data_IF_854910110907
#
_entry.id   IF_854910110907
#
_cell.length_a   1.000
_cell.length_b   1.000
_cell.length_c   1.000
_cell.angle_alpha   90.00
_cell.angle_beta   90.00
_cell.angle_gamma   90.00
#
_symmetry.space_group_name_H-M   'P 1'
#
loop_
_entity.id
_entity.type
_entity.pdbx_description
1 polymer ?
#
# COMPACT_ATOMS: atom_id res chain seq x y z
N UNK A 1 -46.81 -8.26 0.21
CA UNK A 1 -45.78 -7.71 -0.90
C UNK A 1 -44.43 -6.83 -0.21
N UNK A 2 -44.65 -5.81 0.38
CA UNK A 2 -43.61 -5.01 1.66
C UNK A 2 -43.09 -6.02 2.33
N UNK A 3 -44.06 -6.90 3.21
CA UNK A 3 -44.07 -7.74 4.33
C UNK A 3 -43.49 -8.92 4.11
N UNK A 4 -43.72 -9.51 3.13
CA UNK A 4 -42.75 -10.41 2.22
C UNK A 4 -41.30 -10.66 2.44
N UNK A 5 -40.96 -9.58 1.90
CA UNK A 5 -39.71 -8.95 1.37
C UNK A 5 -39.13 -8.93 2.22
N UNK A 6 -39.98 -8.02 3.44
CA UNK A 6 -38.56 -7.69 4.93
C UNK A 6 -38.63 -9.18 5.58
N UNK A 7 -39.84 -10.12 5.38
CA UNK A 7 -39.42 -11.66 6.22
C UNK A 7 -38.55 -12.34 5.52
N UNK A 8 -37.95 -12.30 4.16
CA UNK A 8 -37.30 -12.85 3.72
C UNK A 8 -35.68 -12.21 3.13
N UNK A 9 -35.26 -10.72 3.78
CA UNK A 9 -34.44 -9.91 3.91
C UNK A 9 -34.12 -10.35 5.32
N UNK A 10 -34.85 -10.82 6.56
CA UNK A 10 -34.46 -10.93 7.84
C UNK A 10 -34.45 -12.52 8.00
N UNK A 11 -34.55 -13.40 6.78
CA UNK A 11 -34.56 -14.57 7.12
C UNK A 11 -33.08 -14.87 6.29
N UNK A 12 -32.38 -13.98 5.32
CA UNK A 12 -31.54 -14.36 4.70
C UNK A 12 -30.40 -13.65 5.71
N UNK A 13 -30.67 -12.64 6.81
CA UNK A 13 -29.77 -12.21 8.04
C UNK A 13 -29.03 -13.64 8.78
N UNK A 14 -30.34 -14.07 8.85
CA UNK A 14 -30.77 -14.97 10.34
C UNK A 14 -29.59 -16.94 9.55
N UNK A 15 -29.58 -16.59 8.13
CA UNK A 15 -28.89 -18.18 7.92
C UNK A 15 -27.82 -17.17 7.13
N UNK A 16 -27.49 -16.41 7.39
CA UNK A 16 -25.66 -15.67 7.31
C UNK A 16 -25.40 -15.24 8.80
N UNK A 17 -26.21 -15.28 9.70
CA UNK A 17 -25.61 -15.11 11.28
C UNK A 17 -25.54 -16.40 11.54
N UNK A 18 -25.86 -17.95 11.07
CA UNK A 18 -25.51 -19.10 11.99
C UNK A 18 -24.53 -19.51 10.92
N UNK A 19 -24.22 -18.69 9.38
CA UNK A 19 -22.87 -19.47 8.97
C UNK A 19 -21.91 -18.80 9.81
N UNK A 20 -21.72 -17.90 10.07
CA UNK A 20 -20.84 -17.07 10.49
C UNK A 20 -20.53 -17.29 12.25
N UNK A 21 -21.66 -17.75 12.73
CA UNK A 21 -21.46 -18.29 14.45
C UNK A 21 -20.85 -19.66 14.02
N UNK A 22 -21.35 -20.76 13.41
CA UNK A 22 -20.69 -21.91 12.92
C UNK A 22 -19.13 -21.79 12.50
N UNK A 23 -18.50 -20.88 12.21
CA UNK A 23 -17.35 -20.15 11.77
C UNK A 23 -16.64 -19.33 12.80
N UNK A 24 -17.28 -18.84 13.71
CA UNK A 24 -16.84 -18.50 15.18
C UNK A 24 -16.56 -16.53 15.19
N UNK A 25 -17.40 -16.60 14.13
CA UNK A 25 -17.50 -14.79 14.11
C UNK A 25 -18.13 -13.80 14.46
N UNK A 26 -19.20 -14.82 15.18
CA UNK A 26 -20.42 -14.35 16.02
C UNK A 26 -20.08 -12.80 16.75
N UNK A 27 -18.94 -12.68 17.68
CA UNK A 27 -17.89 -11.99 18.37
C UNK A 27 -18.19 -10.68 17.78
N UNK A 28 -17.81 -10.50 16.16
CA UNK A 28 -17.42 -9.63 15.33
C UNK A 28 -18.52 -8.76 14.85
N UNK A 29 -19.70 -9.43 14.42
CA UNK A 29 -20.68 -9.30 14.00
C UNK A 29 -21.93 -8.32 14.68
N UNK A 30 -22.45 -7.36 14.19
CA UNK A 30 -23.66 -6.78 14.47
C UNK A 30 -24.79 -6.33 13.80
N UNK A 31 -26.01 -6.13 13.67
CA UNK A 31 -27.22 -6.11 12.54
C UNK A 31 -27.79 -4.79 13.16
N UNK A 32 -27.75 -4.03 12.15
CA UNK A 32 -28.21 -2.75 11.76
C UNK A 32 -29.11 -2.60 11.09
N UNK A 33 -30.19 -3.06 11.30
CA UNK A 33 -31.83 -2.42 10.06
C UNK A 33 -31.99 -1.19 9.99
N UNK A 34 -31.93 -0.04 10.47
CA UNK A 34 -31.57 1.19 10.40
C UNK A 34 -30.58 1.83 8.83
N UNK A 35 -29.68 0.70 8.96
CA UNK A 35 -28.90 1.27 7.77
C UNK A 35 -28.90 0.78 6.07
N UNK A 36 -28.61 2.23 5.65
CA UNK A 36 -29.35 2.41 4.38
C UNK A 36 -28.21 2.79 3.41
N UNK A 37 -27.96 1.93 2.42
CA UNK A 37 -26.90 2.13 1.48
C UNK A 37 -27.60 3.21 0.60
N UNK A 38 -25.99 4.35 0.63
CA UNK A 38 -26.40 5.10 -0.16
C UNK A 38 -26.46 4.83 -2.19
N UNK A 39 -26.03 3.31 -2.22
CA UNK A 39 -25.97 3.01 -3.56
C UNK A 39 -27.01 2.43 -3.99
N UNK A 40 -27.67 2.66 -4.97
CA UNK A 40 -28.68 2.01 -5.52
C UNK A 40 -28.36 0.70 -6.43
N UNK A 41 -27.21 0.26 -6.55
CA UNK A 41 -26.77 -0.85 -7.22
C UNK A 41 -26.99 -2.25 -6.83
N UNK A 42 -26.91 -2.13 -5.34
CA UNK A 42 -26.76 -3.11 -4.28
C UNK A 42 -28.13 -3.65 -4.27
N UNK A 43 -28.48 -4.89 -4.95
CA UNK A 43 -29.57 -6.08 -4.22
C UNK A 43 -29.36 -7.00 -3.33
N UNK A 44 -29.23 -6.82 -2.46
CA UNK A 44 -29.02 -7.44 -1.20
C UNK A 44 -28.32 -7.18 0.10
N UNK A 45 -27.75 -7.73 0.56
CA UNK A 45 -26.71 -7.67 1.90
C UNK A 45 -25.86 -6.93 1.81
N UNK A 46 -25.64 -5.37 2.52
CA UNK A 46 -24.75 -4.24 2.55
C UNK A 46 -24.02 -4.89 4.14
N UNK A 47 -22.47 -4.36 3.84
CA UNK A 47 -21.91 -4.60 5.25
C UNK A 47 -20.83 -3.34 5.46
N UNK A 48 -20.47 -2.93 6.72
CA UNK A 48 -19.61 -2.13 6.85
C UNK A 48 -18.80 -2.28 8.05
N UNK A 49 -17.46 -2.57 8.00
CA UNK A 49 -16.33 -2.76 8.68
C UNK A 49 -15.79 -1.94 9.96
N UNK A 50 -15.70 -1.49 11.02
CA UNK A 50 -15.31 -0.61 11.64
C UNK A 50 -14.14 -0.82 12.38
N UNK A 51 -13.00 -0.19 12.74
CA UNK A 51 -12.14 -0.51 13.84
C UNK A 51 -12.18 0.67 14.69
N UNK A 52 -11.56 0.06 16.09
CA UNK A 52 -11.01 0.47 16.82
C UNK A 52 -10.46 2.10 17.02
N UNK A 53 -10.67 3.57 17.15
CA UNK A 53 -10.59 4.66 16.59
C UNK A 53 -10.96 5.41 15.59
N UNK A 54 -11.78 4.83 14.86
CA UNK A 54 -12.50 5.64 13.44
C UNK A 54 -14.38 5.89 14.40
N UNK A 55 -15.08 6.93 13.98
CA UNK A 55 -16.40 6.70 13.88
C UNK A 55 -16.83 6.76 12.85
N UNK A 56 -16.53 6.40 11.90
CA UNK A 56 -16.57 6.13 10.55
C UNK A 56 -15.89 4.90 9.89
N UNK A 57 -16.85 3.83 9.03
CA UNK A 57 -16.26 2.62 8.51
C UNK A 57 -15.51 2.64 7.40
N UNK A 58 -14.09 1.92 8.05
CA UNK A 58 -12.85 1.63 6.79
C UNK A 58 -13.15 0.86 5.87
N UNK A 59 -14.57 -0.49 5.92
CA UNK A 59 -14.86 -1.27 4.91
C UNK A 59 -15.75 -0.80 4.46
N UNK A 60 -16.62 -1.07 3.48
CA UNK A 60 -18.16 -0.41 2.56
C UNK A 60 -18.26 -1.37 1.54
N UNK A 61 -19.15 -2.34 1.85
CA UNK A 61 -19.40 -3.39 0.80
C UNK A 61 -20.61 -3.56 0.74
N UNK A 62 -21.32 -5.06 -0.39
CA UNK A 62 -22.46 -5.34 -0.16
C UNK A 62 -22.47 -6.21 -1.47
N UNK A 63 -24.04 -6.77 -1.75
CA UNK A 63 -23.91 -7.83 -3.03
C UNK A 63 -24.63 -6.74 -4.14
N UNK A 64 -24.61 -7.35 -4.72
CA UNK A 64 -25.02 -6.46 -6.73
C UNK A 64 -25.09 -7.30 -7.55
N UNK A 65 -26.17 -7.97 -7.97
CA UNK A 65 -26.56 -9.15 -8.66
C UNK A 65 -26.80 -8.39 -10.31
N UNK A 66 -27.18 -7.14 -10.40
CA UNK A 66 -27.83 -6.49 -12.04
C UNK A 66 -26.46 -5.77 -12.41
N UNK A 67 -25.67 -5.08 -11.56
CA UNK A 67 -24.73 -4.16 -12.02
C UNK A 67 -23.86 -4.71 -13.26
N UNK A 68 -23.35 -5.70 -13.26
CA UNK A 68 -22.38 -6.31 -14.10
C UNK A 68 -23.41 -6.44 -15.34
N UNK A 69 -24.33 -6.88 -15.48
CA UNK A 69 -25.68 -6.82 -16.53
C UNK A 69 -26.01 -5.96 -17.58
N UNK A 70 -25.04 -4.75 -17.02
CA UNK A 70 -25.10 -3.36 -17.53
C UNK A 70 -23.77 -3.67 -18.73
N UNK A 71 -23.09 -4.60 -18.14
CA UNK A 71 -21.38 -4.54 -18.99
C UNK A 71 -21.99 -5.63 -20.16
N UNK A 72 -23.07 -6.58 -20.18
CA UNK A 72 -22.87 -7.68 -20.89
C UNK A 72 -23.10 -9.01 -19.99
N UNK A 73 -22.78 -8.86 -18.96
CA UNK A 73 -22.69 -10.29 -17.93
C UNK A 73 -23.55 -10.29 -16.61
N UNK A 74 -24.65 -11.13 -16.88
CA UNK A 74 -25.94 -10.88 -15.47
C UNK A 74 -24.90 -12.29 -15.13
N UNK A 75 -24.22 -11.93 -13.88
CA UNK A 75 -24.01 -12.24 -12.59
C UNK A 75 -24.12 -11.59 -11.47
N UNK A 76 -24.69 -12.57 -10.32
CA UNK A 76 -24.25 -12.14 -9.17
C UNK A 76 -22.73 -11.91 -8.20
N UNK A 77 -22.60 -10.84 -8.03
CA UNK A 77 -21.67 -10.49 -7.21
C UNK A 77 -21.37 -10.23 -5.70
N UNK A 78 -20.22 -9.79 -5.29
CA UNK A 78 -20.03 -9.24 -3.91
C UNK A 78 -19.28 -8.68 -3.63
N UNK A 79 -18.89 -7.52 -3.46
CA UNK A 79 -17.38 -6.57 -3.13
C UNK A 79 -17.76 -5.70 -2.44
N UNK A 80 -16.61 -5.48 -1.92
CA UNK A 80 -15.87 -4.16 -0.71
C UNK A 80 -14.89 -3.17 -1.56
N UNK A 81 -14.96 -2.25 -1.03
CA UNK A 81 -13.67 -1.41 -0.75
C UNK A 81 -13.14 -0.41 0.29
N UNK A 82 -11.95 -0.04 0.72
CA UNK A 82 -10.58 0.02 1.78
C UNK A 82 -10.67 1.52 1.86
N UNK A 83 -11.49 2.01 2.65
CA UNK A 83 -10.56 3.59 2.22
C UNK A 83 -9.38 3.09 3.28
N UNK A 84 -7.85 3.79 2.48
CA UNK A 84 -6.89 3.88 2.98
C UNK A 84 -6.22 4.66 4.04
N UNK A 85 -7.08 5.86 3.97
CA UNK A 85 -6.54 6.91 4.93
C UNK A 85 -7.16 6.70 6.16
N UNK A 86 -8.26 6.09 6.27
CA UNK A 86 -8.66 5.70 7.49
C UNK A 86 -8.50 4.78 8.34
N UNK A 87 -7.96 3.65 7.70
CA UNK A 87 -7.17 2.66 7.91
C UNK A 87 -5.90 3.01 8.60
N UNK A 88 -5.19 4.02 8.01
CA UNK A 88 -4.27 4.41 8.38
C UNK A 88 -4.43 4.94 9.48
N UNK A 89 -5.16 6.24 9.26
CA UNK A 89 -5.54 6.93 10.97
C UNK A 89 -6.14 6.01 11.94
N UNK A 90 -6.28 5.09 11.58
CA UNK A 90 -6.95 4.23 12.82
C UNK A 90 -5.43 3.31 13.07
N UNK A 91 -4.49 2.86 12.49
CA UNK A 91 -3.57 2.23 12.77
C UNK A 91 -2.88 3.40 13.82
N UNK A 92 -2.17 4.27 13.17
CA UNK A 92 -1.72 5.43 14.29
C UNK A 92 -2.59 5.96 15.55
N UNK A 93 -4.14 5.66 15.62
CA UNK A 93 -4.68 5.97 16.40
C UNK A 93 -4.53 4.86 17.87
N UNK A 94 -4.07 3.44 17.26
CA UNK A 94 -4.33 2.44 17.98
C UNK A 94 -2.18 2.05 18.53
N UNK A 95 -1.75 3.46 17.74
CA UNK A 95 -0.27 2.79 18.17
C UNK A 95 0.00 1.23 17.44
N UNK A 96 -0.60 0.97 15.93
CA UNK A 96 0.28 -0.58 15.80
C UNK A 96 0.82 0.39 14.27
N UNK A 97 2.65 -0.06 14.49
CA UNK A 97 3.78 0.05 13.89
C UNK A 97 3.23 -0.94 12.16
N UNK A 98 2.87 -0.48 11.22
CA UNK A 98 3.39 -1.27 9.92
C UNK A 98 4.44 -1.45 10.08
N UNK A 99 5.36 -2.80 10.47
CA UNK A 99 6.45 -3.18 9.59
C UNK A 99 6.92 -3.10 8.09
N UNK A 100 8.19 -2.50 7.87
CA UNK A 100 8.84 -2.33 6.83
C UNK A 100 9.90 -2.42 7.01
N UNK A 101 10.46 -3.39 5.92
CA UNK A 101 11.80 -3.80 5.62
C UNK A 101 12.55 -2.48 4.78
N UNK A 102 13.36 -2.03 6.16
CA UNK A 102 14.32 -1.10 5.23
C UNK A 102 14.88 -1.91 4.18
N UNK A 103 14.33 -0.93 2.77
CA UNK A 103 15.38 -2.22 1.78
C UNK A 103 15.34 -0.93 0.27
N UNK A 104 16.83 -0.88 -0.15
CA UNK A 104 16.53 -0.39 -1.03
C UNK A 104 17.63 0.85 -1.14
N UNK A 105 17.79 1.40 -2.19
CA UNK A 105 18.90 2.27 -2.38
C UNK A 105 18.36 3.76 -3.05
N UNK A 106 19.10 5.42 -2.03
CA UNK A 106 18.72 6.04 -2.68
C UNK A 106 19.68 6.82 -3.91
N UNK A 107 19.08 6.78 -5.08
CA UNK A 107 20.09 6.80 -6.33
C UNK A 107 20.13 8.45 -6.60
N UNK A 108 21.22 9.69 -6.21
CA UNK A 108 21.26 10.72 -6.21
C UNK A 108 22.13 11.09 -7.43
N UNK A 109 21.96 11.60 -8.29
CA UNK A 109 22.52 12.07 -9.61
C UNK A 109 22.33 13.43 -10.16
N UNK A 110 23.67 14.04 -11.07
CA UNK A 110 23.96 15.43 -11.33
C UNK A 110 22.81 15.62 -12.41
N UNK A 111 22.13 16.54 -13.05
CA UNK A 111 21.27 16.90 -13.95
C UNK A 111 21.31 16.19 -15.40
N UNK A 112 23.02 16.07 -15.46
CA UNK A 112 23.36 16.16 -17.00
C UNK A 112 24.04 14.51 -17.21
N UNK A 113 23.64 13.88 -15.87
CA UNK A 113 24.08 12.47 -15.57
C UNK A 113 22.41 11.94 -15.62
N UNK A 114 21.22 11.94 -15.95
CA UNK A 114 20.28 11.66 -15.83
C UNK A 114 19.91 9.91 -16.72
N UNK A 115 20.73 10.36 -17.82
CA UNK A 115 20.88 8.85 -18.41
C UNK A 115 21.87 7.86 -17.90
N UNK A 116 22.64 8.26 -17.16
CA UNK A 116 23.31 6.76 -16.22
C UNK A 116 22.51 6.80 -15.46
N UNK A 117 21.93 7.85 -14.65
CA UNK A 117 20.85 7.15 -13.57
C UNK A 117 19.96 6.36 -13.82
N UNK A 118 18.91 6.67 -15.03
CA UNK A 118 17.77 6.03 -15.36
C UNK A 118 19.31 4.10 -15.61
N UNK A 119 19.82 4.18 -16.42
CA UNK A 119 20.54 2.45 -16.71
C UNK A 119 20.72 2.16 -15.14
N UNK A 120 21.22 2.51 -14.48
CA UNK A 120 21.84 2.37 -13.92
C UNK A 120 20.61 1.42 -12.28
N UNK A 121 19.54 2.43 -12.30
CA UNK A 121 18.17 2.34 -11.63
C UNK A 121 17.64 0.91 -11.83
N UNK A 122 17.21 1.05 -13.75
CA UNK A 122 16.87 -0.23 -14.46
C UNK A 122 17.77 -1.55 -13.65
N UNK A 123 19.48 -1.64 -13.77
CA UNK A 123 20.03 -2.75 -13.44
C UNK A 123 19.29 -2.86 -12.05
N UNK A 124 19.58 -2.18 -11.05
CA UNK A 124 19.09 -2.31 -9.84
C UNK A 124 17.68 -2.93 -9.47
N UNK A 125 17.05 -2.50 -9.93
CA UNK A 125 15.28 -2.89 -10.26
C UNK A 125 15.23 -4.29 -10.67
N UNK A 126 15.52 -4.67 -11.87
CA UNK A 126 15.61 -5.98 -12.73
C UNK A 126 16.30 -6.98 -11.02
N UNK A 127 17.07 -6.73 -10.25
CA UNK A 127 17.67 -7.88 -9.24
C UNK A 127 16.67 -7.46 -8.04
N UNK A 128 16.05 -7.11 -8.14
CA UNK A 128 14.71 -6.73 -7.05
C UNK A 128 15.09 -5.48 -5.92
N UNK A 129 16.15 -4.60 -6.21
CA UNK A 129 16.19 -4.05 -5.69
C UNK A 129 15.23 -2.21 -5.72
N UNK A 130 14.53 -1.92 -4.43
CA UNK A 130 14.28 -1.02 -5.11
C UNK A 130 14.87 0.36 -4.75
N UNK A 131 14.66 0.90 -5.77
CA UNK A 131 15.48 2.34 -6.04
C UNK A 131 14.81 3.82 -6.30
N UNK A 132 14.51 4.48 -5.34
CA UNK A 132 14.55 6.27 -5.54
C UNK A 132 15.38 6.71 -6.14
N UNK A 133 15.08 8.08 -7.23
CA UNK A 133 16.23 8.53 -7.97
C UNK A 133 15.67 10.24 -7.56
N UNK A 134 16.81 10.60 -7.45
CA UNK A 134 16.47 12.07 -6.92
C UNK A 134 17.52 13.01 -7.53
N UNK A 135 17.15 14.16 -8.30
CA UNK A 135 18.70 15.13 -8.83
C UNK A 135 19.44 15.63 -7.62
N UNK A 136 20.63 15.70 -7.55
CA UNK A 136 21.66 16.30 -6.66
C UNK A 136 21.12 18.08 -6.81
N UNK A 137 21.27 18.64 -5.76
CA UNK A 137 21.36 20.19 -5.42
C UNK A 137 22.47 20.31 -4.76
N UNK A 138 23.37 21.56 -5.20
CA UNK A 138 24.10 22.11 -4.92
C UNK A 138 23.82 22.72 -3.28
N UNK A 139 22.64 22.96 -2.86
CA UNK A 139 22.30 23.76 -1.41
C UNK A 139 21.67 22.53 -0.48
N UNK A 140 22.45 21.53 -1.10
CA UNK A 140 21.93 19.86 0.10
C UNK A 140 23.61 19.20 0.47
N UNK A 141 23.88 19.26 1.40
CA UNK A 141 24.93 18.34 1.87
C UNK A 141 24.26 16.76 1.78
N UNK A 142 25.60 15.85 1.44
CA UNK A 142 25.74 14.45 2.04
C UNK A 142 24.68 14.45 2.94
N UNK A 143 24.65 14.68 4.02
CA UNK A 143 24.19 14.20 5.70
C UNK A 143 22.46 14.58 5.18
N UNK A 144 21.70 15.29 4.63
CA UNK A 144 20.81 15.43 4.24
C UNK A 144 19.85 14.53 3.24
N UNK A 145 20.86 14.16 2.54
CA UNK A 145 20.22 13.10 1.46
C UNK A 145 20.48 11.43 1.97
N UNK A 146 21.20 11.40 2.98
CA UNK A 146 21.27 10.30 3.98
C UNK A 146 20.19 10.23 5.11
N UNK A 147 19.96 11.46 5.87
CA UNK A 147 18.29 11.30 6.13
C UNK A 147 17.27 11.17 5.62
N UNK A 148 17.11 11.59 3.75
CA UNK A 148 16.04 11.77 3.60
C UNK A 148 16.05 10.12 3.03
N UNK A 149 17.03 9.47 2.91
CA UNK A 149 17.15 7.73 2.98
C UNK A 149 16.34 7.52 3.97
N UNK A 150 17.01 7.52 5.06
CA UNK A 150 16.40 7.06 6.27
C UNK A 150 14.80 7.37 6.32
N UNK A 151 14.55 8.30 6.39
CA UNK A 151 12.65 8.89 6.32
C UNK A 151 12.42 8.05 4.95
N UNK A 152 12.82 7.60 4.33
CA UNK A 152 12.00 6.80 3.58
C UNK A 152 12.34 5.49 3.40
N UNK A 153 13.01 5.08 4.27
CA UNK A 153 13.10 3.49 4.36
C UNK A 153 14.14 3.31 3.71
N UNK A 154 15.15 3.88 3.00
CA UNK A 154 16.02 3.31 2.14
C UNK A 154 17.56 2.91 2.98
N UNK A 155 18.28 1.83 2.60
CA UNK A 155 18.85 1.13 3.57
C UNK A 155 20.27 2.23 3.14
N UNK A 156 20.68 2.57 1.23
CA UNK A 156 22.11 3.01 0.81
C UNK A 156 21.63 4.45 -0.04
N UNK A 157 22.54 5.22 0.45
CA UNK A 157 22.66 6.13 -0.72
C UNK A 157 23.97 6.03 -1.58
N UNK A 158 23.71 6.53 -3.12
CA UNK A 158 24.71 5.78 -4.13
C UNK A 158 24.18 7.10 -4.84
N UNK A 159 25.76 7.79 -4.77
CA UNK A 159 26.02 9.13 -5.86
C UNK A 159 26.39 8.54 -7.20
N UNK A 160 25.59 9.23 -8.42
CA UNK A 160 26.22 9.34 -9.70
C UNK A 160 26.82 10.33 -10.01
N UNK A 161 27.94 11.00 -9.36
CA UNK A 161 29.31 12.10 -9.45
C UNK A 161 29.59 12.02 -10.84
N UNK A 162 30.53 13.28 -11.53
CA UNK A 162 31.56 13.54 -12.69
C UNK A 162 32.34 12.02 -13.16
N UNK A 163 32.33 11.39 -11.67
CA UNK A 163 33.95 10.68 -11.72
C UNK A 163 32.84 9.18 -12.34
N UNK A 164 32.15 9.12 -12.53
CA UNK A 164 31.10 8.17 -12.87
C UNK A 164 31.11 7.53 -14.37
N UNK A 165 31.82 6.58 -14.47
CA UNK A 165 31.80 5.98 -15.42
C UNK A 165 31.29 4.51 -16.37
N UNK A 166 30.56 4.40 -17.20
CA UNK A 166 29.62 3.35 -17.22
C UNK A 166 30.23 2.15 -17.02
N UNK A 167 29.03 1.23 -16.04
CA UNK A 167 29.58 0.23 -15.63
C UNK A 167 30.40 -0.30 -14.53
N UNK A 168 31.11 0.94 -14.12
CA UNK A 168 32.00 1.29 -13.02
C UNK A 168 31.74 1.33 -12.12
N UNK A 169 32.06 1.60 -10.76
CA UNK A 169 32.10 2.24 -9.29
C UNK A 169 31.00 3.60 -8.82
N UNK A 170 30.19 3.56 -8.35
CA UNK A 170 29.31 4.73 -7.59
C UNK A 170 29.76 5.19 -6.64
N UNK A 171 29.36 5.72 -6.11
CA UNK A 171 30.19 6.35 -4.48
C UNK A 171 28.79 5.77 -3.32
N UNK A 172 28.96 5.19 -2.60
CA UNK A 172 27.87 4.59 -1.97
C UNK A 172 28.36 5.20 -0.57
N UNK A 173 27.44 5.53 -0.11
CA UNK A 173 27.06 6.06 1.87
C UNK A 173 26.04 4.89 2.50
N UNK A 174 26.40 4.19 3.03
CA UNK A 174 25.87 3.01 3.81
C UNK A 174 24.53 3.95 4.91
N UNK A 175 24.07 3.01 5.70
CA UNK A 175 23.36 3.46 6.83
C UNK A 175 24.39 3.99 8.25
N UNK A 176 25.58 3.49 7.67
CA UNK A 176 26.71 3.62 9.18
C UNK A 176 27.04 4.98 9.09
N UNK A 177 26.89 5.56 7.86
CA UNK A 177 27.69 6.68 7.51
C UNK A 177 29.05 6.53 6.43
N UNK A 178 29.46 4.91 6.04
CA UNK A 178 30.66 4.67 5.83
C UNK A 178 30.53 5.17 4.54
N UNK A 179 31.11 5.77 3.77
CA UNK A 179 31.57 6.67 2.47
C UNK A 179 32.47 5.60 1.74
N UNK A 180 32.01 4.95 0.46
CA UNK A 180 33.43 4.12 -0.26
C UNK A 180 32.89 3.89 -1.79
N UNK A 181 33.27 3.60 -3.02
CA UNK A 181 33.07 3.27 -4.13
C UNK A 181 32.97 1.95 -4.13
N UNK A 182 32.17 1.76 -4.47
CA UNK A 182 31.46 0.55 -4.99
C UNK A 182 30.88 -0.13 -6.18
N UNK A 183 31.28 -1.45 -6.94
CA UNK A 183 30.39 -1.68 -8.59
C UNK A 183 29.13 -1.42 -7.93
N UNK A 184 28.34 -1.16 -8.95
CA UNK A 184 26.99 -1.05 -9.29
C UNK A 184 26.21 -2.63 -8.93
N UNK A 185 26.90 -3.60 -9.17
CA UNK A 185 26.49 -5.09 -8.72
C UNK A 185 26.58 -5.21 -7.88
N UNK A 186 27.60 -4.42 -6.41
CA UNK A 186 27.14 -4.98 -5.17
C UNK A 186 26.22 -4.59 -4.11
N UNK A 187 25.85 -3.61 -5.01
CA UNK A 187 24.37 -3.05 -4.52
C UNK A 187 23.19 -3.94 -4.56
N UNK A 188 22.86 -4.86 -5.34
CA UNK A 188 22.56 -6.17 -5.55
C UNK A 188 22.33 -7.07 -4.02
N UNK A 189 21.67 -6.99 -3.45
CA UNK A 189 21.74 -7.17 -2.02
C UNK A 189 21.67 -6.84 -0.90
N UNK A 190 21.12 -5.98 -1.00
CA UNK A 190 20.32 -5.05 0.36
C UNK A 190 21.49 -4.62 1.50
N UNK A 191 22.67 -4.86 1.90
CA UNK A 191 23.47 -4.94 2.59
C UNK A 191 25.24 -4.71 2.23
N UNK A 192 25.82 -3.33 2.42
CA UNK A 192 27.08 -3.22 2.35
C UNK A 192 27.44 -3.54 3.64
#
# INVERSE_FOLDING_TARGET
TDEEECIQAVNRLEELYELLKNNNYDKYISFDLGDLSEHAYYTGIIFHAYTFGTGEPVVNGGRYDKLLGQFGCDKASIGFSITIDRLIAALNRQNIHIPHDANGTLLVYNADRLGDAINVSKKLRSTGVNVCMIEYKDSKSDSQYIEYAKESSLVNVAFIDDEYVSDSTIRVIDESGKNERAAVKSLVGGTF
#
